data_IF_538823066756
#
_entry.id   IF_538823066756
#
_cell.length_a   1.000
_cell.length_b   1.000
_cell.length_c   1.000
_cell.angle_alpha   90.00
_cell.angle_beta   90.00
_cell.angle_gamma   90.00
#
_symmetry.space_group_name_H-M   'P 1'
#
loop_
_entity.id
_entity.type
_entity.pdbx_description
1 polymer ?
#
# COMPACT_ATOMS: atom_id res chain seq x y z
N UNK A 1 -14.73 -23.29 19.98
CA UNK A 1 -13.84 -22.68 19.08
C UNK A 1 -13.33 -21.74 19.13
N UNK A 2 -11.44 -22.59 18.75
CA UNK A 2 -10.29 -21.68 18.97
C UNK A 2 -10.45 -20.53 18.13
N UNK A 3 -10.18 -19.30 18.07
CA UNK A 3 -10.41 -18.45 17.38
C UNK A 3 -8.91 -18.56 16.44
N UNK A 4 -8.22 -19.05 16.58
CA UNK A 4 -6.86 -19.17 15.20
C UNK A 4 -5.85 -18.16 16.17
N UNK A 5 -6.29 -17.18 16.52
CA UNK A 5 -5.27 -16.32 17.27
C UNK A 5 -3.86 -16.66 17.46
N UNK A 6 -3.45 -16.26 16.78
CA UNK A 6 -1.51 -16.74 17.61
C UNK A 6 -1.28 -15.91 18.12
N UNK A 7 -0.34 -15.42 19.07
CA UNK A 7 0.20 -14.12 19.62
C UNK A 7 1.65 -14.11 18.90
N UNK A 8 2.48 -15.00 18.03
CA UNK A 8 3.19 -14.72 16.93
C UNK A 8 3.08 -13.73 15.86
N UNK A 9 1.66 -14.49 15.63
CA UNK A 9 1.29 -13.48 14.26
C UNK A 9 1.05 -12.23 14.45
N UNK A 10 -0.32 -11.94 15.82
CA UNK A 10 -0.35 -10.64 16.01
C UNK A 10 0.59 -9.36 16.60
N UNK A 11 1.74 -10.32 16.59
CA UNK A 11 3.20 -9.33 17.49
C UNK A 11 3.69 -8.86 15.87
N UNK A 12 3.75 -9.81 15.05
CA UNK A 12 4.31 -9.45 13.79
C UNK A 12 3.16 -8.43 13.11
N UNK A 13 1.98 -8.78 13.10
CA UNK A 13 1.28 -7.32 12.42
C UNK A 13 1.19 -6.37 13.32
N UNK A 14 0.88 -6.05 14.09
CA UNK A 14 1.59 -5.29 15.11
C UNK A 14 2.44 -4.13 15.00
N UNK A 15 3.50 -4.81 14.85
CA UNK A 15 4.90 -4.26 14.66
C UNK A 15 4.80 -3.24 13.44
N UNK A 16 4.29 -4.88 11.97
CA UNK A 16 4.55 -3.69 11.11
C UNK A 16 3.43 -3.07 10.71
N UNK A 17 2.02 -3.16 11.30
CA UNK A 17 1.27 -2.20 11.02
C UNK A 17 1.39 -1.05 11.80
N UNK A 18 2.41 -0.86 12.89
CA UNK A 18 3.24 0.51 14.13
C UNK A 18 4.27 1.20 12.87
N UNK A 19 4.79 0.11 12.40
CA UNK A 19 5.83 1.00 11.93
C UNK A 19 5.42 1.73 10.43
N UNK A 20 4.44 0.82 9.90
CA UNK A 20 3.74 1.11 7.95
C UNK A 20 2.85 2.41 8.70
N UNK A 21 2.33 2.71 9.30
CA UNK A 21 1.31 3.19 10.27
C UNK A 21 2.07 4.77 10.26
N UNK A 22 3.23 4.58 11.00
CA UNK A 22 4.25 5.45 11.71
C UNK A 22 4.35 6.55 10.27
N UNK A 23 4.84 5.76 9.32
CA UNK A 23 5.66 6.24 7.82
C UNK A 23 4.16 7.15 7.74
N UNK A 24 3.12 6.53 6.94
CA UNK A 24 1.88 7.21 6.91
C UNK A 24 1.81 8.44 7.36
N UNK A 25 2.10 8.38 8.50
CA UNK A 25 1.29 9.41 9.83
C UNK A 25 2.97 10.60 9.25
N UNK A 26 3.63 10.18 8.99
CA UNK A 26 4.94 11.01 8.33
C UNK A 26 4.56 11.75 7.18
N UNK A 27 4.68 10.92 6.09
CA UNK A 27 4.72 11.18 4.83
C UNK A 27 3.37 11.30 4.24
N UNK A 28 2.07 10.70 4.43
CA UNK A 28 0.68 11.06 4.04
C UNK A 28 0.60 9.86 3.33
N UNK A 29 1.87 9.01 3.27
CA UNK A 29 1.71 7.96 2.25
C UNK A 29 2.59 6.54 2.71
N UNK A 30 2.41 5.29 2.21
CA UNK A 30 3.73 4.13 2.61
C UNK A 30 3.08 3.48 3.83
N UNK A 31 1.90 3.01 4.13
CA UNK A 31 1.48 2.01 4.74
C UNK A 31 1.60 0.70 4.49
N UNK A 32 1.11 0.26 3.35
CA UNK A 32 1.29 -0.83 2.83
C UNK A 32 2.61 -1.35 2.47
N UNK A 33 3.42 -0.16 2.12
CA UNK A 33 4.69 -0.21 1.31
C UNK A 33 5.70 -0.44 2.64
N UNK A 34 5.88 -0.92 3.79
CA UNK A 34 6.63 -0.91 5.13
C UNK A 34 5.67 -1.45 5.25
N UNK A 35 4.57 -2.18 6.18
CA UNK A 35 3.77 -2.66 6.56
C UNK A 35 3.75 -4.16 5.72
N UNK A 36 3.18 -4.18 4.84
CA UNK A 36 3.23 -6.10 4.02
C UNK A 36 4.64 -6.43 3.35
N UNK A 37 5.80 -5.82 3.33
CA UNK A 37 7.02 -6.37 3.52
C UNK A 37 7.21 -7.10 4.59
N UNK A 38 7.62 -6.14 5.62
CA UNK A 38 7.77 -6.72 6.89
C UNK A 38 6.95 -8.00 7.20
N UNK A 39 5.15 -8.11 7.40
CA UNK A 39 4.79 -9.10 7.40
C UNK A 39 4.78 -10.17 6.54
N UNK A 40 4.82 -10.30 5.49
CA UNK A 40 5.07 -11.13 4.23
C UNK A 40 6.12 -11.92 4.34
N UNK A 41 8.00 -11.44 5.52
CA UNK A 41 8.97 -12.02 5.54
C UNK A 41 8.74 -13.07 6.56
N UNK A 42 7.16 -12.80 7.52
CA UNK A 42 7.30 -14.00 8.41
C UNK A 42 6.30 -14.56 8.63
N UNK A 43 5.02 -14.16 7.58
CA UNK A 43 3.83 -14.60 7.73
C UNK A 43 3.24 -15.34 6.68
N UNK A 44 4.36 -14.97 5.65
CA UNK A 44 4.03 -15.31 3.96
C UNK A 44 3.24 -14.14 3.39
N UNK A 45 3.37 -13.69 2.22
CA UNK A 45 2.89 -13.11 1.19
C UNK A 45 1.23 -12.76 1.20
N UNK A 46 0.90 -13.56 0.91
CA UNK A 46 -0.76 -13.93 0.90
C UNK A 46 -1.12 -13.45 2.13
N UNK A 47 -0.63 -14.00 3.39
CA UNK A 47 -1.23 -13.48 5.01
C UNK A 47 -1.15 -11.88 4.71
N UNK A 48 -0.01 -11.58 4.66
CA UNK A 48 0.16 -10.42 4.91
C UNK A 48 -0.51 -9.71 4.25
N UNK A 49 -1.09 -9.58 2.33
CA UNK A 49 -1.35 -8.79 1.89
C UNK A 49 -3.18 -8.74 2.36
N UNK A 50 -3.34 -10.28 2.75
CA UNK A 50 -5.24 -10.21 3.12
C UNK A 50 -5.42 -9.43 4.20
N UNK A 51 -4.65 -9.52 5.46
CA UNK A 51 -4.51 -8.73 6.59
C UNK A 51 -4.45 -7.23 6.78
N UNK A 52 -3.52 -6.60 5.77
CA UNK A 52 -3.35 -5.33 5.25
C UNK A 52 -4.94 -4.91 4.89
N UNK A 53 -5.64 -5.58 3.99
CA UNK A 53 -6.73 -4.67 3.46
C UNK A 53 -7.23 -3.81 4.52
N UNK A 54 -7.96 -4.38 5.27
CA UNK A 54 -8.87 -4.47 6.51
C UNK A 54 -8.26 -2.39 6.89
N UNK A 55 -7.49 -2.39 7.41
CA UNK A 55 -6.33 -1.95 7.77
C UNK A 55 -6.13 -0.23 6.74
N UNK A 56 -5.44 -0.67 5.47
CA UNK A 56 -5.56 0.16 4.14
C UNK A 56 -7.10 0.37 4.26
N UNK A 57 -8.19 -0.33 3.51
CA UNK A 57 -9.04 0.34 3.69
C UNK A 57 -9.85 1.57 4.62
N UNK A 58 -9.77 1.37 5.81
CA UNK A 58 -10.09 2.14 7.09
C UNK A 58 -9.28 3.32 6.94
N UNK A 59 -7.73 3.46 7.04
CA UNK A 59 -7.00 4.66 6.95
C UNK A 59 -7.50 5.45 5.63
N UNK A 60 -7.85 4.82 4.42
CA UNK A 60 -8.23 5.99 3.07
C UNK A 60 -9.27 6.43 3.64
N UNK A 61 -10.73 5.53 3.44
CA UNK A 61 -11.85 6.12 4.56
C UNK A 61 -11.79 7.57 5.16
N UNK A 62 -10.86 7.56 6.29
CA UNK A 62 -10.60 7.99 7.07
C UNK A 62 -10.25 9.49 7.00
N UNK A 63 -8.96 9.55 5.57
CA UNK A 63 -8.61 10.26 4.77
C UNK A 63 -9.17 11.28 3.56
N UNK A 64 -10.45 10.26 3.02
CA UNK A 64 -11.53 10.57 2.22
C UNK A 64 -12.07 11.70 2.95
N UNK A 65 -12.75 11.14 4.34
CA UNK A 65 -13.60 11.73 5.10
C UNK A 65 -12.71 13.12 6.00
N UNK A 66 -11.89 13.15 5.92
CA UNK A 66 -10.89 13.86 6.68
C UNK A 66 -11.09 15.17 5.66
N UNK A 67 -10.76 14.74 4.25
CA UNK A 67 -10.34 16.09 3.21
C UNK A 67 -11.79 16.03 2.63
N UNK A 68 -12.69 15.93 2.37
CA UNK A 68 -13.74 15.75 1.91
C UNK A 68 -14.52 16.99 1.17
N UNK A 69 -13.80 18.07 1.80
CA UNK A 69 -14.04 19.23 1.10
C UNK A 69 -13.19 19.55 -0.15
N UNK A 70 -12.34 19.38 -0.24
CA UNK A 70 -11.40 18.84 -1.19
C UNK A 70 -12.18 18.50 -2.38
N UNK A 71 -13.43 17.53 -2.91
CA UNK A 71 -13.57 16.88 -3.52
C UNK A 71 -14.04 17.78 -4.87
N UNK A 72 -13.95 18.74 -4.63
CA UNK A 72 -14.45 19.46 -6.25
C UNK A 72 -13.34 20.22 -6.60
N UNK A 73 -12.07 19.72 -5.90
CA UNK A 73 -10.73 20.34 -6.73
C UNK A 73 -9.93 18.98 -7.38
N UNK A 74 -10.57 17.95 -7.01
CA UNK A 74 -10.20 16.40 -7.51
C UNK A 74 -10.99 16.23 -8.74
N UNK A 75 -10.54 16.05 -9.71
CA UNK A 75 -11.13 15.08 -11.57
C UNK A 75 -10.75 14.22 -10.85
N UNK A 76 -12.31 13.47 -10.98
CA UNK A 76 -12.40 11.90 -11.34
C UNK A 76 -11.63 11.53 -12.91
N UNK A 77 -10.51 10.80 -12.77
CA UNK A 77 -9.90 9.94 -13.76
C UNK A 77 -10.42 8.71 -14.18
N UNK A 78 -11.68 8.16 -14.61
CA UNK A 78 -11.82 7.13 -14.98
C UNK A 78 -10.67 5.97 -16.13
N UNK A 79 -10.17 6.85 -16.34
CA UNK A 79 -9.23 6.39 -17.76
C UNK A 79 -8.07 5.33 -16.55
N UNK A 80 -7.98 6.00 -15.36
CA UNK A 80 -6.47 5.91 -14.72
C UNK A 80 -7.41 4.62 -13.72
N UNK A 81 -8.95 5.15 -13.46
CA UNK A 81 -9.39 4.07 -12.12
C UNK A 81 -9.81 2.94 -12.49
N UNK A 82 -10.71 3.15 -14.04
CA UNK A 82 -11.23 1.52 -14.34
C UNK A 82 -10.76 0.68 -14.52
N UNK A 83 -9.33 0.72 -15.10
CA UNK A 83 -8.10 0.18 -15.95
C UNK A 83 -7.38 -0.77 -14.41
N UNK A 84 -7.28 -0.32 -13.66
CA UNK A 84 -6.39 -0.37 -12.13
C UNK A 84 -7.38 -1.06 -11.86
N UNK A 85 -8.42 -0.94 -11.53
CA UNK A 85 -9.28 -1.84 -10.68
C UNK A 85 -9.78 -2.99 -11.61
N UNK A 86 -9.55 -3.10 -12.80
CA UNK A 86 -10.37 -4.42 -13.40
C UNK A 86 -9.00 -5.34 -13.52
N UNK A 87 -7.59 -5.02 -13.46
CA UNK A 87 -6.84 -5.56 -13.57
C UNK A 87 -5.94 -5.98 -12.04
N UNK A 88 -6.65 -5.06 -11.12
CA UNK A 88 -7.02 -5.23 -9.54
C UNK A 88 -7.44 -7.11 -9.51
N UNK A 89 -8.49 -6.61 -10.12
CA UNK A 89 -8.83 -8.61 -9.62
C UNK A 89 -8.01 -9.27 -10.51
N UNK A 90 -7.36 -9.46 -11.59
CA UNK A 90 -6.73 -10.07 -11.90
C UNK A 90 -5.30 -10.70 -11.19
N UNK A 91 -4.92 -9.55 -10.29
CA UNK A 91 -3.96 -9.52 -9.77
C UNK A 91 -4.14 -10.09 -8.39
N UNK A 92 -5.75 -9.97 -7.57
CA UNK A 92 -6.04 -10.94 -6.63
C UNK A 92 -5.77 -12.16 -7.24
N UNK A 93 -6.63 -12.71 -8.04
CA UNK A 93 -6.64 -14.18 -8.73
C UNK A 93 -5.01 -14.58 -8.89
N UNK A 94 -4.00 -13.43 -9.48
CA UNK A 94 -2.74 -14.36 -9.83
C UNK A 94 -2.39 -14.76 -8.07
N UNK A 95 -2.27 -13.46 -6.94
CA UNK A 95 -2.00 -13.72 -6.09
C UNK A 95 -2.56 -15.37 -5.02
N UNK A 96 -3.98 -15.53 -5.29
CA UNK A 96 -4.73 -16.82 -5.25
C UNK A 96 -4.14 -18.04 -5.95
N UNK A 97 -3.51 -17.91 -7.06
CA UNK A 97 -2.79 -19.26 -7.69
C UNK A 97 -1.92 -19.86 -7.71
N UNK A 98 -0.19 -18.51 -7.50
CA UNK A 98 0.89 -18.74 -7.74
C UNK A 98 1.42 -18.93 -6.06
N UNK A 99 2.23 -19.15 -6.10
CA UNK A 99 3.04 -19.66 -5.13
C UNK A 99 3.93 -18.56 -4.07
N UNK A 100 3.66 -18.39 -3.07
CA UNK A 100 3.93 -17.52 -2.37
C UNK A 100 5.43 -17.02 -2.41
N UNK A 101 6.33 -17.61 -2.73
CA UNK A 101 7.96 -17.69 -3.55
C UNK A 101 7.83 -16.33 -4.55
N UNK A 102 6.55 -16.81 -5.54
CA UNK A 102 6.16 -15.82 -6.29
C UNK A 102 5.69 -14.52 -6.35
N UNK A 103 5.04 -14.53 -5.14
CA UNK A 103 4.60 -12.79 -4.63
C UNK A 103 5.92 -12.40 -4.16
N UNK A 104 6.14 -12.60 -3.17
CA UNK A 104 7.36 -12.82 -2.48
C UNK A 104 8.24 -11.67 -3.51
N UNK A 105 8.78 -12.31 -4.90
CA UNK A 105 9.90 -11.84 -5.62
C UNK A 105 9.02 -10.57 -6.54
N UNK A 106 7.48 -10.99 -6.61
CA UNK A 106 6.78 -9.99 -7.38
C UNK A 106 6.79 -8.39 -6.53
N UNK A 107 6.64 -9.00 -5.08
CA UNK A 107 6.28 -7.49 -3.94
C UNK A 107 7.87 -6.54 -4.23
N UNK A 108 9.13 -7.70 -4.05
CA UNK A 108 10.47 -7.48 -3.96
C UNK A 108 10.85 -6.62 -5.00
N UNK A 109 9.79 -6.84 -6.52
CA UNK A 109 10.66 -6.12 -7.27
C UNK A 109 9.67 -4.91 -7.47
N UNK A 110 8.57 -4.68 -6.93
CA UNK A 110 7.79 -3.70 -6.85
C UNK A 110 8.68 -2.36 -5.64
N UNK A 111 8.96 -3.24 -4.79
CA UNK A 111 9.52 -2.43 -3.87
C UNK A 111 10.70 -1.76 -4.47
N UNK A 112 11.57 -2.90 -5.00
CA UNK A 112 12.97 -2.28 -6.06
C UNK A 112 12.99 -1.54 -6.75
N UNK A 113 11.54 -1.45 -7.06
CA UNK A 113 11.44 -0.13 -8.44
C UNK A 113 10.71 1.01 -7.87
N UNK A 114 10.13 1.13 -6.74
CA UNK A 114 10.25 2.11 -5.51
C UNK A 114 11.39 2.89 -5.20
N UNK A 115 12.28 2.02 -4.79
CA UNK A 115 13.60 2.73 -4.33
C UNK A 115 14.20 3.08 -5.10
N UNK A 116 14.38 2.47 -6.69
CA UNK A 116 14.93 3.15 -7.93
C UNK A 116 14.41 4.33 -8.20
N UNK A 117 13.41 4.29 -8.10
CA UNK A 117 12.61 5.73 -8.31
C UNK A 117 12.47 7.26 -6.99
N UNK A 118 13.13 6.53 -6.43
CA UNK A 118 12.71 7.33 -5.10
C UNK A 118 14.70 7.48 -5.48
N UNK A 119 15.42 7.19 -5.59
CA UNK A 119 16.58 7.66 -5.15
C UNK A 119 17.51 8.48 -6.67
N UNK A 120 16.66 7.91 -7.71
CA UNK A 120 17.35 8.04 -9.20
C UNK A 120 16.64 9.04 -9.40
N UNK A 121 15.40 9.21 -9.66
CA UNK A 121 14.41 10.18 -10.30
C UNK A 121 13.75 10.59 -9.44
N UNK A 122 13.29 11.07 -8.32
CA UNK A 122 12.53 11.84 -6.93
C UNK A 122 11.13 13.03 -7.51
N UNK A 123 11.96 13.84 -8.57
CA UNK A 123 10.87 14.20 -9.67
C UNK A 123 9.83 14.04 -11.02
N UNK A 124 10.40 12.58 -10.54
CA UNK A 124 10.08 11.76 -12.11
C UNK A 124 8.08 12.37 -12.25
N UNK A 125 7.70 12.67 -13.60
CA UNK A 125 6.04 12.92 -13.39
C UNK A 125 5.78 12.66 -15.30
N UNK A 126 4.87 12.15 -15.33
CA UNK A 126 3.95 11.95 -16.47
C UNK A 126 3.38 13.32 -16.87
N UNK A 127 3.72 13.74 -17.73
CA UNK A 127 3.27 15.54 -17.48
C UNK A 127 2.74 15.06 -19.37
N UNK A 128 2.21 16.05 -20.52
CA UNK A 128 1.61 16.19 -21.71
C UNK A 128 0.88 15.38 -22.38
N UNK A 129 1.08 15.18 -23.53
CA UNK A 129 0.57 14.28 -24.02
C UNK A 129 1.21 12.28 -23.99
N UNK A 130 1.92 12.55 -23.47
CA UNK A 130 2.75 11.04 -23.30
C UNK A 130 2.07 10.56 -22.15
N UNK A 131 1.73 11.62 -21.05
CA UNK A 131 0.86 11.32 -19.61
C UNK A 131 -0.38 11.02 -20.00
N UNK A 132 -1.03 11.84 -21.04
CA UNK A 132 -2.11 10.90 -21.47
C UNK A 132 -2.51 9.44 -22.28
N UNK A 133 -1.12 9.21 -22.78
CA UNK A 133 -1.81 8.24 -23.10
C UNK A 133 -1.04 6.96 -22.37
N UNK A 134 -0.14 7.22 -21.67
CA UNK A 134 0.60 6.30 -20.82
C UNK A 134 -0.08 6.09 -19.49
N UNK A 135 -1.09 6.87 -18.69
CA UNK A 135 -1.40 7.17 -17.82
C UNK A 135 -2.56 5.35 -17.59
N UNK A 136 -3.24 4.92 -18.83
CA UNK A 136 -4.03 3.72 -18.62
C UNK A 136 -3.13 2.85 -18.76
N UNK A 137 -1.97 2.42 -19.15
CA UNK A 137 -1.45 1.17 -19.34
C UNK A 137 -0.16 1.55 -18.27
N UNK A 138 0.08 2.64 -17.24
CA UNK A 138 0.36 2.46 -15.98
C UNK A 138 -0.12 2.43 -14.95
N UNK A 139 -1.95 2.65 -14.77
CA UNK A 139 -2.75 1.76 -14.04
C UNK A 139 -3.10 0.22 -14.15
N UNK A 140 -3.08 0.02 -15.54
CA UNK A 140 -3.11 -1.01 -15.39
C UNK A 140 -1.97 -2.24 -14.92
N UNK A 141 -0.96 -1.54 -15.15
CA UNK A 141 0.42 -2.47 -14.33
C UNK A 141 0.13 -2.62 -12.82
N UNK A 142 -0.20 -1.22 -12.59
CA UNK A 142 -0.51 -0.82 -10.75
C UNK A 142 -1.34 -1.24 -10.54
N UNK A 143 -2.50 -1.52 -10.81
CA UNK A 143 -3.93 -2.01 -10.74
C UNK A 143 -3.67 -3.87 -10.13
N UNK A 144 -2.67 -4.26 -11.39
CA UNK A 144 -1.95 -5.58 -11.62
C UNK A 144 -1.56 -5.93 -9.96
N UNK A 145 -0.47 -5.14 -9.50
CA UNK A 145 0.65 -5.16 -8.69
C UNK A 145 -0.21 -4.71 -7.53
N UNK A 146 -0.92 -3.89 -6.74
CA UNK A 146 -1.90 -3.62 -6.29
C UNK A 146 -2.50 -4.88 -5.40
N UNK A 147 -3.22 -5.61 -6.89
CA UNK A 147 -3.89 -7.02 -6.95
C UNK A 147 -2.76 -8.14 -6.23
N UNK A 148 -1.95 -8.18 -6.39
CA UNK A 148 -1.42 -9.45 -6.85
C UNK A 148 -0.18 -8.83 -5.30
N UNK A 149 0.03 -7.92 -5.28
CA UNK A 149 1.55 -7.35 -4.08
C UNK A 149 0.78 -6.27 -2.72
N UNK A 150 -0.28 -5.83 -3.19
CA UNK A 150 -0.77 -4.90 -1.89
C UNK A 150 0.23 -3.64 -1.98
N UNK A 151 0.93 -3.03 -2.85
CA UNK A 151 1.41 -2.38 -2.73
C UNK A 151 2.25 -1.81 -4.64
N UNK A 152 1.22 -0.74 -4.90
CA UNK A 152 1.32 0.17 -5.91
C UNK A 152 1.38 1.66 -5.74
N UNK A 153 1.11 1.83 -4.45
CA UNK A 153 1.15 3.14 -3.89
C UNK A 153 2.35 4.02 -4.34
N UNK A 154 4.19 4.25 -4.57
CA UNK A 154 4.77 4.78 -5.50
C UNK A 154 4.33 5.18 -6.95
N UNK A 155 3.95 4.24 -7.72
CA UNK A 155 3.20 4.31 -9.27
C UNK A 155 2.07 5.05 -9.17
N UNK A 156 0.60 5.11 -8.61
CA UNK A 156 -0.57 5.98 -8.38
C UNK A 156 -0.08 6.89 -7.60
N UNK A 157 0.77 7.37 -6.96
CA UNK A 157 1.16 8.69 -5.87
C UNK A 157 1.51 9.46 -7.21
N UNK A 158 2.84 9.23 -8.06
CA UNK A 158 4.02 9.65 -9.36
C UNK A 158 2.74 9.78 -10.33
N UNK A 159 1.58 8.91 -10.63
CA UNK A 159 0.13 9.43 -11.66
C UNK A 159 -0.56 10.92 -11.30
N UNK A 160 -0.70 10.47 -9.51
CA UNK A 160 -1.57 11.54 -9.12
C UNK A 160 -0.87 13.04 -9.08
N UNK A 161 0.81 12.70 -8.63
CA UNK A 161 1.15 14.03 -8.43
C UNK A 161 1.44 14.50 -9.55
N UNK A 162 1.52 14.27 -11.17
CA UNK A 162 0.72 15.16 -12.13
C UNK A 162 -0.37 15.64 -12.08
N UNK A 163 -0.89 15.78 -11.78
CA UNK A 163 -2.46 16.47 -11.99
C UNK A 163 -2.62 17.69 -11.35
N UNK A 164 -1.35 17.90 -10.23
CA UNK A 164 -1.15 19.43 -9.63
C UNK A 164 -1.87 19.76 -9.16
N UNK A 165 -2.36 18.79 -8.07
CA UNK A 165 -3.59 19.20 -7.17
C UNK A 165 -2.53 19.85 -5.88
N UNK A 166 -3.72 20.57 -5.46
CA UNK A 166 -3.07 21.26 -4.13
C UNK A 166 -3.12 20.30 -2.95
N UNK A 167 -2.23 20.18 -1.75
CA UNK A 167 -1.72 19.29 -1.01
C UNK A 167 -2.87 18.42 -0.36
N UNK A 168 -3.94 19.08 0.19
CA UNK A 168 -5.10 18.62 0.61
C UNK A 168 -5.76 17.81 -0.52
N UNK A 169 -5.98 18.17 -1.70
CA UNK A 169 -6.59 17.62 -2.63
C UNK A 169 -5.87 16.62 -2.88
N UNK A 170 -4.85 16.47 -3.27
CA UNK A 170 -4.15 15.32 -3.64
C UNK A 170 -4.12 14.31 -2.19
N UNK A 171 -4.31 14.65 -1.22
CA UNK A 171 -4.43 13.46 0.14
C UNK A 171 -5.91 13.05 -0.21
N UNK A 172 -6.58 13.83 -0.31
CA UNK A 172 -7.94 13.60 -0.67
C UNK A 172 -8.24 12.36 -1.97
N UNK A 173 -7.53 12.88 -2.81
CA UNK A 173 -7.58 12.12 -4.03
C UNK A 173 -6.92 10.54 -3.98
N UNK A 174 -5.54 10.57 -3.40
CA UNK A 174 -4.98 9.15 -2.74
C UNK A 174 -5.97 8.79 -1.98
N UNK A 175 -6.56 8.82 -1.18
CA UNK A 175 -7.06 8.30 -0.49
C UNK A 175 -8.37 7.70 -1.14
N UNK A 176 -9.28 8.32 -1.81
CA UNK A 176 -10.42 8.27 -3.25
C UNK A 176 -9.90 6.83 -3.75
N UNK A 177 -8.95 6.56 -4.22
CA UNK A 177 -8.34 6.18 -5.56
C UNK A 177 -8.05 4.75 -4.78
N UNK A 178 -7.16 4.78 -3.26
CA UNK A 178 -6.99 3.74 -2.76
C UNK A 178 -7.92 3.45 -2.19
N UNK A 179 -8.64 3.78 -1.11
CA UNK A 179 -10.05 3.15 -0.72
C UNK A 179 -10.53 2.54 -1.93
N UNK A 180 -10.69 2.87 -3.41
CA UNK A 180 -11.54 2.25 -4.28
C UNK A 180 -10.77 0.68 -4.70
N UNK A 181 -9.39 0.81 -4.76
CA UNK A 181 -8.61 -0.39 -4.87
C UNK A 181 -8.77 -1.51 -4.21
N UNK A 182 -8.38 -0.87 -2.62
CA UNK A 182 -8.80 -1.86 -1.03
C UNK A 182 -10.00 -2.54 -1.45
N UNK A 183 -11.50 -1.58 -2.31
CA UNK A 183 -12.24 -2.62 -2.00
C UNK A 183 -12.98 -3.55 -2.45
N UNK A 184 -12.16 -3.02 -4.00
CA UNK A 184 -12.17 -4.05 -5.56
C UNK A 184 -11.38 -5.09 -5.00
N UNK A 185 -10.33 -5.04 -3.94
CA UNK A 185 -9.29 -5.79 -3.49
C UNK A 185 -9.77 -6.94 -2.77
N UNK A 186 -10.80 -6.46 -1.47
CA UNK A 186 -11.51 -7.11 -0.57
C UNK A 186 -12.74 -7.66 -1.17
N UNK A 187 -13.45 -7.56 -2.21
CA UNK A 187 -14.60 -7.80 -2.77
C UNK A 187 -13.94 -9.25 -3.23
N UNK A 188 -12.83 -9.36 -4.55
CA UNK A 188 -12.21 -10.15 -4.87
C UNK A 188 -11.75 -11.26 -4.05
N UNK A 189 -11.06 -11.24 -3.19
CA UNK A 189 -10.42 -11.69 -2.35
C UNK A 189 -11.61 -12.56 -1.56
N UNK A 190 -12.95 -12.03 -1.21
CA UNK A 190 -13.64 -12.08 -0.34
C UNK A 190 -14.64 -13.50 -1.52
N UNK A 191 -15.10 -13.33 -2.45
CA UNK A 191 -14.77 -14.39 -3.54
C UNK A 191 -14.17 -15.49 -3.82
N UNK A 192 -13.20 -15.28 -3.57
CA UNK A 192 -11.88 -16.42 -3.79
C UNK A 192 -11.37 -17.22 -2.01
N UNK A 193 -12.69 -16.72 -1.09
CA UNK A 193 -12.45 -17.41 0.19
C UNK A 193 -11.43 -17.01 0.92
N UNK A 194 -10.22 -16.29 0.39
CA UNK A 194 -8.95 -15.81 1.05
C UNK A 194 -9.33 -14.99 2.80
N UNK A 195 -10.30 -14.32 2.96
CA UNK A 195 -10.70 -14.17 4.31
C UNK A 195 -11.23 -15.24 4.77
N UNK A 196 -10.60 -15.65 5.95
CA UNK A 196 -10.48 -16.31 7.12
C UNK A 196 -11.18 -15.44 8.23
N UNK A 197 -11.89 -16.16 9.09
CA UNK A 197 -12.62 -15.58 10.08
C UNK A 197 -11.21 -14.99 10.97
N UNK A 198 -10.18 -16.09 11.00
CA UNK A 198 -8.64 -15.22 11.93
C UNK A 198 -8.47 -14.45 11.12
N UNK A 199 -7.96 -14.16 9.79
CA UNK A 199 -7.37 -12.62 8.73
C UNK A 199 -8.70 -11.90 9.01
N UNK A 200 -9.80 -12.08 9.09
CA UNK A 200 -10.47 -10.90 9.04
C UNK A 200 -10.59 -10.33 10.88
N UNK A 201 -9.94 -11.25 11.38
CA UNK A 201 -10.12 -10.49 12.98
C UNK A 201 -8.68 -9.92 13.14
N UNK A 202 -7.39 -10.47 12.85
CA UNK A 202 -6.10 -9.83 12.67
C UNK A 202 -6.36 -8.82 12.27
N UNK A 203 -7.21 -8.54 10.72
CA UNK A 203 -7.09 -7.33 9.91
C UNK A 203 -7.86 -6.15 11.26
N UNK A 204 -8.77 -6.61 12.02
CA UNK A 204 -9.19 -5.91 12.72
C UNK A 204 -8.78 -5.48 13.90
N UNK A 205 -8.12 -5.79 14.59
CA UNK A 205 -7.28 -5.88 15.72
C UNK A 205 -5.76 -4.89 15.38
N UNK A 206 -4.96 -5.10 14.02
CA UNK A 206 -4.33 -4.38 13.51
C UNK A 206 -4.93 -2.52 13.45
N UNK A 207 -5.66 -2.68 13.61
CA UNK A 207 -6.23 -0.96 13.78
C UNK A 207 -6.09 -0.17 15.03
N UNK A 208 -5.44 -0.94 15.84
CA UNK A 208 -5.21 -0.27 16.78
C UNK A 208 -3.81 0.53 16.81
N UNK A 209 -2.90 -0.69 16.54
CA UNK A 209 -1.63 -0.22 16.22
C UNK A 209 -1.67 1.13 14.98
N UNK A 210 -2.58 0.61 13.70
CA UNK A 210 -2.87 1.50 13.06
C UNK A 210 -2.99 2.61 13.27
N UNK A 211 -3.89 3.32 14.13
CA UNK A 211 -4.28 4.66 14.83
C UNK A 211 -3.50 5.06 15.37
N UNK A 212 -2.93 4.60 16.62
CA UNK A 212 -1.97 5.13 17.68
C UNK A 212 -0.90 5.72 16.82
N UNK A 213 0.16 4.76 16.10
CA UNK A 213 0.98 5.66 15.60
C UNK A 213 0.83 6.20 14.33
N UNK A 214 0.00 5.75 13.31
CA UNK A 214 -0.51 7.40 12.33
C UNK A 214 -0.77 8.37 13.13
N UNK A 215 -1.43 8.36 14.41
CA UNK A 215 -1.43 9.92 14.75
C UNK A 215 -0.09 9.97 15.38
N UNK A 216 1.03 9.33 16.12
CA UNK A 216 2.03 9.18 16.93
C UNK A 216 2.80 9.87 15.49
N UNK A 217 3.04 9.45 14.24
CA UNK A 217 3.36 9.58 12.83
C UNK A 217 3.10 11.35 12.63
N UNK A 218 2.14 11.52 12.65
CA UNK A 218 1.71 12.91 12.39
C UNK A 218 1.72 14.34 13.30
N UNK A 219 2.42 13.94 14.25
CA UNK A 219 2.71 14.63 15.56
C UNK A 219 4.61 15.18 15.26
N UNK A 220 5.21 13.78 15.21
CA UNK A 220 6.36 13.86 15.12
C UNK A 220 6.97 14.59 13.79
N UNK A 221 5.74 14.49 12.65
CA UNK A 221 5.95 15.19 11.50
C UNK A 221 6.67 17.02 11.29
N UNK A 222 6.32 17.08 12.76
CA UNK A 222 6.63 18.44 12.52
C UNK A 222 7.97 19.21 13.60
N UNK A 223 8.64 18.21 14.14
CA UNK A 223 9.80 17.80 14.49
C UNK A 223 10.81 17.71 13.68
N UNK A 224 11.04 16.30 12.80
CA UNK A 224 11.66 15.93 12.06
C UNK A 224 12.25 16.56 10.93
N UNK A 225 13.45 16.90 10.71
CA UNK A 225 13.97 17.51 8.99
C UNK A 225 13.42 16.05 8.57
N UNK A 226 12.75 16.62 7.02
CA UNK A 226 12.31 15.58 6.03
C UNK A 226 13.65 14.71 5.16
N UNK A 227 15.26 15.40 5.78
CA UNK A 227 16.24 14.64 5.43
C UNK A 227 16.43 13.59 5.92
N UNK A 228 16.40 13.93 7.66
CA UNK A 228 16.97 12.67 8.52
C UNK A 228 15.49 11.49 8.08
N UNK A 229 14.00 11.97 8.08
CA UNK A 229 13.19 10.96 7.95
C UNK A 229 13.32 10.71 6.61
N UNK A 230 13.23 10.85 5.39
CA UNK A 230 13.43 10.01 4.21
C UNK A 230 14.49 8.99 4.26
N UNK A 231 15.88 9.31 4.85
CA UNK A 231 16.91 8.52 4.99
C UNK A 231 16.15 7.08 5.89
N UNK A 232 15.64 7.39 6.84
CA UNK A 232 15.22 6.45 8.29
C UNK A 232 14.13 5.51 7.66
N UNK A 233 13.19 6.46 6.27
CA UNK A 233 12.01 5.44 5.87
C UNK A 233 13.09 4.67 5.24
N UNK A 234 13.82 4.95 3.96
CA UNK A 234 14.66 4.41 3.25
C UNK A 234 15.35 2.83 3.79
N UNK A 235 16.00 3.27 5.04
CA UNK A 235 16.71 2.04 5.31
C UNK A 235 15.78 1.43 6.02
N UNK A 236 14.75 1.60 6.24
CA UNK A 236 13.85 0.32 7.24
C UNK A 236 13.61 -0.54 5.59
N UNK A 237 12.96 0.43 4.37
CA UNK A 237 12.37 -0.56 3.48
C UNK A 237 13.60 -1.14 2.75
N UNK A 238 15.01 -1.08 2.90
CA UNK A 238 15.83 -1.48 1.93
C UNK A 238 16.56 -2.75 2.85
N UNK A 239 16.01 -2.78 4.24
CA UNK A 239 16.50 -3.56 5.18
C UNK A 239 15.63 -4.35 5.05
N UNK A 240 13.82 -4.78 5.03
CA UNK A 240 12.90 -5.09 4.58
C UNK A 240 13.16 -5.80 2.76
N UNK A 241 13.67 -5.32 2.20
CA UNK A 241 14.01 -5.58 1.25
C UNK A 241 15.03 -6.70 0.83
N UNK A 242 16.02 -6.47 1.32
CA UNK A 242 16.83 -7.72 1.64
C UNK A 242 16.62 -9.08 2.04
N UNK A 243 15.56 -8.73 3.15
CA UNK A 243 15.11 -9.96 3.78
C UNK A 243 14.10 -10.89 2.77
N UNK A 244 13.29 -10.15 1.81
CA UNK A 244 12.29 -10.52 0.79
C UNK A 244 13.09 -10.79 -0.56
N UNK A 245 14.56 -10.20 -0.73
CA UNK A 245 15.21 -11.12 -1.77
C UNK A 245 15.74 -11.98 -1.40
N UNK A 246 15.77 -12.13 -0.17
CA UNK A 246 16.97 -13.78 0.45
C UNK A 246 15.71 -14.65 0.70
N UNK A 247 14.47 -14.53 1.42
CA UNK A 247 13.34 -15.43 1.44
C UNK A 247 13.19 -15.92 -0.24
N UNK A 248 13.05 -14.87 -0.75
CA UNK A 248 12.42 -15.17 -2.28
C UNK A 248 13.11 -16.09 -3.49
N UNK A 249 14.48 -15.78 -2.90
CA UNK A 249 15.35 -16.62 -3.73
C UNK A 249 15.89 -18.54 -2.65
N UNK A 250 15.03 -17.92 -1.87
CA UNK A 250 15.23 -19.67 -0.73
C UNK A 250 16.65 -19.31 -0.32
N UNK A 251 17.41 -18.78 -0.20
CA UNK A 251 18.82 -18.83 0.39
C UNK A 251 18.35 -18.81 1.86
#
# INVERSE_FOLDING_TARGET
MELGLDLYSLSIIGLGLALGAFVKGLTGMGLPLVAVPFMAGFLGAEHAIVVMQIPGLVSNVWLVWRHRREAKAAPIRYDMILPACALTVVGVWFLDVMDDRIIILLLAGAVACFLALLLFNPSFRLDGLIGTICTPIASMVGGFVQGAAGVSGPLFSTLILSFRLPKEAYVFYNGLVFGLFNTVQIIAMLSLGMFTTQRFLEGCLALIPLFVFQFVGMRVMGYASPKVFTGAVVAVIVVMEIKLVWEGLGL
#
